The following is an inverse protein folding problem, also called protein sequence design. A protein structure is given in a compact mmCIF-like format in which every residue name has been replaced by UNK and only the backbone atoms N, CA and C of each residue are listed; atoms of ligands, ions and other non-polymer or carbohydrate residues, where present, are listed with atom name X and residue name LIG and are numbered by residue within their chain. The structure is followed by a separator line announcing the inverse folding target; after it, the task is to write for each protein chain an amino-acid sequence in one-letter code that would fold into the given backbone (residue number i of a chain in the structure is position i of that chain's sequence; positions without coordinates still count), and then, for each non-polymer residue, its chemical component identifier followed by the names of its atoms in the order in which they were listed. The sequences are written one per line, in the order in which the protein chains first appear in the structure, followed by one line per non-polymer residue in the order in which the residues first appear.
data_IF_679153885476
#
_entry.id   IF_679153885476
#
_cell.length_a   1.000
_cell.length_b   1.000
_cell.length_c   1.000
_cell.angle_alpha   90.00
_cell.angle_beta   90.00
_cell.angle_gamma   90.00
#
_symmetry.space_group_name_H-M   'P 1'
#
loop_
_entity.id
_entity.type
_entity.pdbx_description
1 polymer ?
#
# COMPACT_ATOMS: atom_id res chain seq x y z
N UNK A 1 -13.13 12.44 -17.88
CA UNK A 1 -12.63 12.94 -16.54
C UNK A 1 -13.39 14.23 -15.77
N UNK A 2 -13.07 13.42 -14.69
CA UNK A 2 -14.75 14.19 -13.70
C UNK A 2 -14.10 15.53 -13.12
N UNK A 3 -15.31 16.42 -12.69
CA UNK A 3 -14.24 17.94 -11.75
C UNK A 3 -13.94 17.49 -10.37
N UNK A 4 -14.33 16.28 -9.73
CA UNK A 4 -13.75 15.84 -8.17
C UNK A 4 -12.17 15.62 -8.96
N UNK A 5 -11.95 14.38 -9.77
CA UNK A 5 -10.81 14.16 -10.19
C UNK A 5 -9.45 15.29 -10.51
N UNK A 6 -10.00 15.98 -10.92
CA UNK A 6 -9.30 17.25 -10.91
C UNK A 6 -8.91 17.89 -9.82
N UNK A 7 -9.79 18.04 -9.60
CA UNK A 7 -9.54 18.65 -7.82
C UNK A 7 -8.77 18.11 -7.04
N UNK A 8 -8.46 16.38 -7.04
CA UNK A 8 -7.68 15.52 -6.18
C UNK A 8 -6.41 15.52 -7.00
N UNK A 9 -6.13 15.67 -8.46
CA UNK A 9 -4.77 15.95 -8.98
C UNK A 9 -3.96 16.75 -8.41
N UNK A 10 -4.81 18.24 -8.11
CA UNK A 10 -3.93 19.69 -8.16
C UNK A 10 -4.01 19.47 -6.75
N UNK A 11 -4.42 19.14 -5.69
CA UNK A 11 -4.34 18.54 -4.21
C UNK A 11 -2.77 17.89 -3.78
N UNK A 12 -2.93 16.64 -4.87
CA UNK A 12 -1.99 15.52 -4.51
C UNK A 12 -0.85 16.23 -5.34
N UNK A 13 -0.63 16.96 -5.94
CA UNK A 13 0.21 18.15 -6.61
C UNK A 13 0.79 19.35 -5.62
N UNK A 14 0.18 19.63 -4.55
CA UNK A 14 0.33 20.32 -3.62
C UNK A 14 -0.07 21.81 -3.60
N UNK A 15 -0.57 21.93 -5.20
CA UNK A 15 -1.29 23.36 -5.90
C UNK A 15 -2.74 23.87 -5.51
N UNK A 16 -2.48 24.99 -4.61
CA UNK A 16 -4.08 25.27 -3.95
C UNK A 16 -4.61 25.97 -5.14
N UNK A 17 -5.93 26.04 -4.85
CA UNK A 17 -6.81 26.50 -6.17
C UNK A 17 -6.18 27.63 -6.96
N UNK A 18 -6.04 28.77 -5.99
CA UNK A 18 -5.29 30.01 -6.55
C UNK A 18 -3.97 29.90 -7.66
N UNK A 19 -2.88 28.73 -7.00
CA UNK A 19 -2.50 29.12 -7.71
C UNK A 19 -2.19 28.50 -9.17
N UNK A 20 -3.38 26.92 -8.96
CA UNK A 20 -4.07 26.03 -10.46
C UNK A 20 -4.39 27.74 -11.40
N UNK A 21 -5.44 28.56 -10.76
CA UNK A 21 -6.01 29.14 -11.76
C UNK A 21 -4.57 30.18 -12.10
N UNK A 22 -4.27 31.20 -11.31
CA UNK A 22 -2.87 31.78 -11.72
C UNK A 22 -1.46 31.35 -12.89
N UNK A 23 -1.71 29.82 -12.69
CA UNK A 23 -0.89 29.03 -13.95
C UNK A 23 -1.78 28.53 -15.12
N UNK A 24 -2.49 28.68 -15.12
CA UNK A 24 -3.96 28.59 -16.21
C UNK A 24 -4.34 29.56 -16.84
N UNK A 25 -5.20 29.71 -18.24
CA UNK A 25 -5.87 30.82 -18.39
C UNK A 25 -7.63 31.05 -17.45
N UNK A 26 -7.79 30.65 -16.78
CA UNK A 26 -9.05 29.95 -16.00
C UNK A 26 -9.01 31.03 -14.88
N UNK A 27 -9.96 31.42 -14.28
CA UNK A 27 -10.30 31.92 -12.90
C UNK A 27 -10.75 30.84 -11.57
N UNK A 28 -10.16 31.35 -10.29
CA UNK A 28 -10.43 30.42 -9.64
C UNK A 28 -11.77 29.69 -9.29
N UNK A 29 -12.67 30.96 -9.20
CA UNK A 29 -14.52 30.79 -9.27
C UNK A 29 -14.51 29.63 -10.89
N UNK A 30 -14.20 29.68 -11.85
CA UNK A 30 -14.17 29.11 -12.98
C UNK A 30 -14.11 26.93 -12.31
N UNK A 31 -12.50 27.56 -12.61
CA UNK A 31 -12.07 26.02 -12.13
C UNK A 31 -12.53 25.72 -10.73
N UNK A 32 -13.48 26.15 -9.60
CA UNK A 32 -14.03 25.77 -8.61
C UNK A 32 -15.47 25.35 -8.92
N UNK A 33 -16.02 25.50 -10.35
CA UNK A 33 -17.21 25.61 -10.25
C UNK A 33 -16.95 24.02 -11.27
N UNK A 34 -16.02 23.40 -11.93
CA UNK A 34 -15.65 22.70 -12.98
C UNK A 34 -15.49 21.40 -11.65
N UNK A 35 -14.51 22.15 -10.77
CA UNK A 35 -14.31 20.48 -9.52
C UNK A 35 -15.32 20.14 -9.09
N UNK A 36 -16.16 20.87 -8.77
CA UNK A 36 -17.64 20.26 -7.44
C UNK A 36 -18.55 20.15 -9.02
N UNK A 37 -18.19 20.04 -9.81
CA UNK A 37 -19.40 19.28 -10.71
C UNK A 37 -20.19 20.46 -11.04
N UNK A 38 -20.16 22.00 -11.03
CA UNK A 38 -21.36 22.79 -11.26
C UNK A 38 -21.05 23.25 -13.06
N UNK A 39 -20.02 23.02 -13.35
CA UNK A 39 -19.56 23.48 -14.70
C UNK A 39 -19.32 22.03 -15.42
N UNK A 40 -19.02 21.78 -16.66
CA UNK A 40 -18.83 20.60 -17.36
C UNK A 40 -17.11 21.11 -17.16
N UNK A 41 -16.45 19.26 -16.97
CA UNK A 41 -14.91 19.59 -17.73
C UNK A 41 -14.84 19.58 -19.34
N UNK A 42 -14.27 20.58 -19.80
CA UNK A 42 -13.90 20.79 -21.06
C UNK A 42 -12.41 20.20 -21.69
N UNK A 43 -12.45 20.19 -22.56
CA UNK A 43 -10.61 19.29 -23.33
C UNK A 43 -9.39 20.99 -22.87
N UNK A 44 -10.27 21.96 -23.24
CA UNK A 44 -9.09 22.87 -22.66
C UNK A 44 -8.99 22.63 -21.00
N UNK A 45 -9.99 22.77 -20.06
CA UNK A 45 -9.46 22.69 -18.70
C UNK A 45 -8.47 21.23 -19.00
N UNK A 46 -8.66 20.24 -19.46
CA UNK A 46 -8.06 18.87 -18.97
C UNK A 46 -6.32 19.34 -19.65
N UNK A 47 -6.47 20.18 -20.41
CA UNK A 47 -5.30 20.52 -21.12
C UNK A 47 -4.40 21.51 -20.28
N UNK A 48 -5.27 22.21 -19.66
CA UNK A 48 -4.26 23.62 -19.02
C UNK A 48 -3.99 22.73 -17.62
N UNK A 49 -4.97 21.50 -16.95
CA UNK A 49 -4.29 20.90 -15.67
C UNK A 49 -3.28 19.71 -15.93
N UNK A 50 -3.39 19.21 -17.08
CA UNK A 50 -2.20 18.62 -17.35
C UNK A 50 -0.53 19.34 -17.55
N UNK A 51 -0.63 20.45 -18.26
CA UNK A 51 0.37 21.51 -18.13
C UNK A 51 1.15 21.37 -16.81
N UNK A 52 -0.05 22.32 -16.11
CA UNK A 52 0.66 22.47 -14.75
C UNK A 52 0.81 21.46 -13.85
N UNK A 53 0.20 20.05 -14.13
CA UNK A 53 0.68 19.19 -13.17
C UNK A 53 1.73 18.42 -13.58
N UNK A 54 2.21 18.51 -15.42
CA UNK A 54 3.28 18.35 -15.75
C UNK A 54 4.82 19.60 -15.57
N UNK A 55 4.65 20.30 -14.29
CA UNK A 55 5.54 21.31 -14.73
C UNK A 55 6.62 20.64 -13.30
N UNK A 56 7.92 20.58 -14.00
CA UNK A 56 8.83 19.97 -13.31
C UNK A 56 9.25 20.07 -11.90
N UNK A 57 8.55 21.90 -11.23
CA UNK A 57 8.86 22.21 -10.17
C UNK A 57 7.48 22.22 -9.29
N UNK A 58 6.84 21.17 -9.79
CA UNK A 58 5.32 20.88 -8.80
C UNK A 58 5.37 19.20 -9.15
N UNK A 59 5.88 18.72 -9.79
CA UNK A 59 6.48 17.52 -10.24
C UNK A 59 6.42 16.55 -9.90
N UNK A 60 6.76 15.14 -10.44
CA UNK A 60 7.75 14.05 -9.97
C UNK A 60 9.11 14.27 -9.95
N UNK A 61 9.26 14.91 -8.48
CA UNK A 61 11.30 15.57 -8.81
C UNK A 61 11.78 14.06 -8.61
N UNK A 62 12.66 13.60 -9.41
CA UNK A 62 13.85 12.67 -9.48
C UNK A 62 12.99 11.77 -10.56
N UNK A 63 12.00 11.94 -10.99
CA UNK A 63 11.40 10.80 -12.24
C UNK A 63 11.47 11.50 -13.93
N UNK A 64 12.36 10.91 -14.81
CA UNK A 64 12.37 11.25 -16.01
C UNK A 64 11.35 10.74 -16.76
N UNK A 65 10.26 11.69 -17.08
CA UNK A 65 8.86 11.37 -17.83
C UNK A 65 9.55 10.61 -19.38
N UNK A 66 10.62 11.32 -19.69
CA UNK A 66 11.00 10.57 -21.30
C UNK A 66 11.65 9.12 -21.20
N UNK A 67 12.11 9.61 -20.52
CA UNK A 67 12.78 7.77 -19.90
C UNK A 67 12.07 6.71 -19.95
N UNK A 68 11.09 7.30 -18.63
CA UNK A 68 9.77 6.44 -18.18
C UNK A 68 8.44 5.66 -19.58
N UNK A 69 8.54 6.37 -20.65
CA UNK A 69 7.97 6.45 -21.73
C UNK A 69 8.67 5.40 -22.65
N UNK A 70 10.40 5.91 -22.95
CA UNK A 70 11.18 4.81 -23.62
C UNK A 70 11.22 3.44 -22.86
N UNK A 71 11.20 3.54 -21.51
CA UNK A 71 11.07 2.15 -21.14
C UNK A 71 9.94 1.37 -21.72
N UNK A 72 8.69 1.99 -21.44
CA UNK A 72 7.47 1.18 -22.05
C UNK A 72 7.36 0.58 -23.10
N UNK A 73 8.22 1.57 -24.01
CA UNK A 73 8.22 1.28 -25.68
C UNK A 73 9.13 0.40 -25.75
N UNK A 74 10.58 0.58 -25.36
CA UNK A 74 11.78 -0.37 -25.43
C UNK A 74 12.22 -0.55 -23.86
N UNK A 75 11.38 -2.30 -23.46
CA UNK A 75 11.88 -2.24 -22.28
C UNK A 75 12.98 -3.12 -21.96
N UNK A 76 13.61 -3.71 -23.15
CA UNK A 76 15.16 -4.18 -23.54
C UNK A 76 15.78 -3.33 -23.53
N UNK A 77 16.24 -2.34 -23.96
CA UNK A 77 16.73 -0.95 -23.96
C UNK A 77 16.71 -0.03 -22.60
N UNK A 78 15.82 -0.16 -21.41
CA UNK A 78 15.77 0.43 -20.45
C UNK A 78 17.01 -0.31 -19.42
N UNK A 79 17.64 0.64 -19.15
CA UNK A 79 18.67 0.73 -18.08
C UNK A 79 18.80 0.91 -16.17
N UNK A 80 19.51 1.17 -15.68
CA UNK A 80 18.83 1.12 -14.38
C UNK A 80 18.35 2.39 -13.85
N UNK A 81 18.13 3.41 -14.33
CA UNK A 81 17.74 4.70 -14.13
C UNK A 81 16.62 4.42 -14.61
N UNK A 82 15.76 3.51 -15.18
CA UNK A 82 14.12 3.58 -15.91
C UNK A 82 13.66 2.53 -14.54
N UNK A 83 14.49 1.87 -13.54
CA UNK A 83 13.84 1.17 -12.23
C UNK A 83 13.79 2.17 -11.52
N UNK A 84 14.86 2.69 -11.62
CA UNK A 84 14.75 4.06 -10.45
C UNK A 84 13.56 5.08 -10.11
N UNK A 85 13.40 5.52 -11.76
CA UNK A 85 12.07 5.77 -11.50
C UNK A 85 10.80 5.37 -11.54
N UNK A 86 10.83 3.81 -11.76
CA UNK A 86 9.53 2.88 -11.39
C UNK A 86 9.22 3.18 -9.97
N UNK A 87 10.57 2.65 -9.30
CA UNK A 87 10.76 2.71 -7.65
C UNK A 87 10.19 4.22 -7.09
N UNK A 88 10.36 4.85 -7.63
CA UNK A 88 10.22 6.62 -6.88
C UNK A 88 8.57 6.89 -7.38
N UNK A 89 7.88 6.22 -8.24
CA UNK A 89 6.51 6.44 -8.96
C UNK A 89 5.96 5.77 -8.05
N UNK A 90 6.99 4.19 -7.68
CA UNK A 90 5.65 3.38 -6.60
C UNK A 90 5.71 3.80 -5.61
N UNK A 91 6.48 4.33 -4.81
CA UNK A 91 6.46 5.45 -2.83
C UNK A 91 5.79 6.29 -3.10
N UNK A 92 5.57 7.24 -3.91
CA UNK A 92 4.96 8.14 -4.32
C UNK A 92 3.29 7.57 -4.62
N UNK A 93 3.03 6.39 -4.97
CA UNK A 93 1.60 5.99 -5.48
C UNK A 93 0.72 5.17 -4.35
N UNK A 94 1.91 5.24 -3.20
CA UNK A 94 1.41 4.31 -1.96
C UNK A 94 1.08 5.33 -1.09
N UNK A 95 1.94 6.63 -1.09
CA UNK A 95 1.39 7.55 -0.15
C UNK A 95 0.29 8.45 -0.68
N UNK A 96 0.12 8.55 -2.03
CA UNK A 96 -1.11 8.72 -2.58
C UNK A 96 -2.57 7.95 -2.49
N UNK A 97 -2.14 6.78 -2.50
CA UNK A 97 -3.04 5.55 -2.18
C UNK A 97 -3.53 5.95 -0.99
N UNK A 98 -3.06 6.28 -0.04
CA UNK A 98 -3.77 6.40 1.54
C UNK A 98 -4.48 7.88 1.81
N UNK A 99 -4.69 8.66 0.99
CA UNK A 99 -5.27 9.94 0.87
C UNK A 99 -6.14 9.87 0.10
N UNK A 100 -6.47 9.38 -1.31
CA UNK A 100 -7.22 8.84 -2.57
C UNK A 100 -7.83 7.67 -2.56
N UNK A 101 -7.63 6.52 -1.84
CA UNK A 101 -7.91 5.61 -1.83
C UNK A 101 -7.30 4.14 -2.67
N UNK A 102 -7.76 2.78 -2.61
CA UNK A 102 -7.28 1.50 -3.56
C UNK A 102 -7.58 2.05 -4.89
N UNK A 103 -8.94 2.11 -5.02
CA UNK A 103 -9.70 1.88 -6.16
C UNK A 103 -9.12 3.34 -7.02
N UNK A 104 -8.58 4.32 -6.81
CA UNK A 104 -7.74 5.38 -7.91
C UNK A 104 -6.62 4.82 -8.14
N UNK A 105 -6.00 4.34 -6.76
CA UNK A 105 -4.29 4.04 -8.25
C UNK A 105 -4.27 2.72 -8.57
N UNK A 106 -5.39 1.78 -8.41
CA UNK A 106 -4.88 0.63 -8.91
C UNK A 106 -4.24 -0.07 -10.70
N UNK A 107 -4.99 1.15 -11.57
CA UNK A 107 -5.03 1.02 -12.73
C UNK A 107 -3.55 1.49 -13.28
N UNK A 108 -3.35 2.83 -12.50
CA UNK A 108 -1.52 2.65 -12.51
C UNK A 108 -0.95 1.92 -12.14
N UNK A 109 -1.06 1.12 -10.92
CA UNK A 109 0.01 0.09 -10.59
C UNK A 109 -0.38 -1.07 -11.72
N UNK A 110 -1.29 -1.61 -12.16
CA UNK A 110 -1.49 -2.22 -13.16
C UNK A 110 -0.72 -1.86 -14.08
N UNK A 111 -0.30 -1.14 -14.82
CA UNK A 111 -0.12 -0.50 -15.69
C UNK A 111 2.52 -0.38 -14.92
N UNK A 112 2.63 -0.25 -14.12
CA UNK A 112 3.83 -0.12 -13.25
C UNK A 112 3.90 -1.59 -13.31
N UNK A 113 3.08 -2.44 -13.10
CA UNK A 113 3.22 -4.39 -12.85
C UNK A 113 3.85 -4.36 -14.46
N UNK A 114 3.36 -4.16 -15.50
CA UNK A 114 3.75 -4.41 -16.81
C UNK A 114 4.80 -4.33 -17.49
N UNK A 115 4.93 -2.84 -16.53
CA UNK A 115 6.52 -2.04 -16.75
C UNK A 115 7.84 -3.06 -16.54
N UNK A 116 7.43 -3.07 -15.22
CA UNK A 116 8.39 -3.81 -14.47
C UNK A 116 8.75 -4.86 -14.85
N UNK A 117 7.63 -5.60 -15.06
CA UNK A 117 7.99 -7.44 -15.30
C UNK A 117 8.70 -7.42 -16.75
N UNK A 118 8.26 -6.24 -17.74
CA UNK A 118 8.99 -6.47 -19.34
C UNK A 118 10.31 -5.88 -19.25
N UNK A 119 10.86 -5.13 -18.03
CA UNK A 119 12.11 -4.92 -18.06
C UNK A 119 13.07 -6.39 -16.96
N UNK A 120 12.20 -6.72 -16.14
CA UNK A 120 12.52 -7.99 -15.40
C UNK A 120 13.27 -9.09 -16.62
N UNK A 121 11.95 -9.33 -17.54
CA UNK A 121 11.74 -10.37 -18.48
C UNK A 121 13.50 -10.49 -19.52
N UNK A 122 13.73 -9.04 -19.43
CA UNK A 122 14.81 -8.54 -20.32
C UNK A 122 16.18 -8.80 -19.46
N UNK A 123 16.13 -8.17 -18.20
CA UNK A 123 17.34 -7.89 -16.97
C UNK A 123 16.87 -8.29 -16.01
N UNK A 124 17.41 -9.64 -15.50
CA UNK A 124 17.18 -10.14 -14.65
C UNK A 124 17.53 -9.39 -12.74
N UNK A 125 18.30 -8.09 -13.32
CA UNK A 125 18.40 -6.97 -12.15
C UNK A 125 16.92 -6.34 -11.94
N UNK A 126 15.73 -6.57 -12.63
CA UNK A 126 14.98 -5.80 -12.52
C UNK A 126 13.51 -6.74 -11.57
N UNK A 127 13.88 -7.81 -11.23
CA UNK A 127 13.03 -9.06 -11.10
C UNK A 127 12.51 -8.59 -9.40
N UNK A 128 13.27 -8.13 -8.90
CA UNK A 128 12.89 -7.66 -7.30
C UNK A 128 12.48 -6.37 -7.00
N UNK A 129 12.07 -5.60 -8.56
CA UNK A 129 11.42 -3.95 -8.55
C UNK A 129 10.22 -4.78 -8.81
N UNK A 130 9.98 -5.56 -10.02
CA UNK A 130 8.93 -5.90 -10.33
C UNK A 130 8.37 -7.16 -9.30
N UNK A 131 8.68 -7.75 -8.33
CA UNK A 131 7.91 -8.14 -7.40
C UNK A 131 7.35 -7.51 -6.63
N UNK A 132 8.20 -6.09 -5.97
CA UNK A 132 7.55 -5.17 -4.95
C UNK A 132 6.22 -4.54 -5.50
N UNK A 133 6.42 -4.15 -6.65
CA UNK A 133 5.56 -3.67 -7.76
C UNK A 133 4.16 -4.52 -8.21
N UNK A 134 4.16 -6.02 -8.07
CA UNK A 134 3.40 -7.18 -7.93
C UNK A 134 2.41 -7.29 -6.79
N UNK A 135 3.79 -6.95 -5.46
CA UNK A 135 3.04 -7.11 -4.28
C UNK A 135 2.00 -6.23 -4.06
N UNK A 136 2.40 -4.83 -3.83
CA UNK A 136 1.76 -3.88 -3.66
C UNK A 136 0.41 -3.76 -5.05
N UNK A 137 0.38 -4.37 -5.86
CA UNK A 137 -1.00 -4.04 -7.10
C UNK A 137 -1.52 -5.50 -6.10
N UNK A 138 -0.95 -6.50 -5.87
CA UNK A 138 -1.70 -7.77 -4.97
C UNK A 138 -2.60 -7.20 -4.28
N UNK A 139 -2.02 -6.96 -3.41
CA UNK A 139 -2.90 -6.05 -2.31
C UNK A 139 -3.58 -5.10 -2.70
N UNK A 140 -3.54 -4.20 -3.46
CA UNK A 140 -4.71 -3.34 -4.07
C UNK A 140 -6.06 -4.08 -4.90
N UNK A 141 -5.75 -5.00 -5.17
CA UNK A 141 -6.59 -6.16 -5.60
C UNK A 141 -7.27 -6.50 -4.76
N UNK A 142 -6.33 -7.57 -3.84
CA UNK A 142 -7.67 -7.22 -2.32
C UNK A 142 -8.37 -6.20 -1.92
N UNK A 143 -7.76 -5.21 -2.12
CA UNK A 143 -8.51 -4.19 -1.40
C UNK A 143 -9.75 -3.31 -2.37
N UNK A 144 -9.93 -4.21 -3.51
CA UNK A 144 -10.91 -3.58 -4.81
C UNK A 144 -11.87 -4.41 -5.10
N UNK A 145 -11.30 -5.65 -3.72
CA UNK A 145 -12.75 -6.96 -3.75
C UNK A 145 -12.40 -7.61 -5.13
N UNK A 146 -11.28 -7.59 -5.59
CA UNK A 146 -10.72 -9.27 -6.61
C UNK A 146 -9.83 -9.98 -5.88
N UNK A 147 -10.10 -10.88 -4.93
CA UNK A 147 -9.18 -11.48 -4.04
C UNK A 147 -8.63 -12.41 -4.87
N UNK A 148 -9.38 -13.13 -6.19
CA UNK A 148 -8.35 -13.88 -7.53
C UNK A 148 -7.35 -13.36 -7.80
N UNK A 149 -8.05 -12.40 -8.46
CA UNK A 149 -6.75 -11.53 -8.97
C UNK A 149 -5.15 -11.28 -7.74
N UNK A 150 -6.12 -10.82 -6.72
CA UNK A 150 -4.66 -10.47 -5.30
C UNK A 150 -4.13 -11.84 -5.27
N UNK A 151 -4.42 -13.04 -5.07
CA UNK A 151 -4.01 -14.16 -4.93
C UNK A 151 -2.37 -14.33 -6.17
N UNK A 152 -3.27 -14.74 -7.52
CA UNK A 152 -2.42 -15.01 -8.11
C UNK A 152 -1.20 -13.94 -8.58
N UNK A 153 -1.59 -12.98 -8.38
CA UNK A 153 -0.26 -11.55 -8.70
C UNK A 153 0.34 -11.46 -7.14
N UNK A 154 -0.01 -12.09 -6.23
CA UNK A 154 0.92 -12.00 -4.97
C UNK A 154 1.76 -13.29 -5.20
N UNK A 155 1.08 -14.60 -5.73
CA UNK A 155 2.05 -15.62 -5.78
C UNK A 155 3.01 -15.32 -7.11
N UNK A 156 2.45 -14.41 -7.99
CA UNK A 156 3.95 -13.93 -8.66
C UNK A 156 4.85 -13.26 -8.17
N UNK A 157 4.28 -12.70 -7.58
CA UNK A 157 5.45 -11.55 -6.65
C UNK A 157 6.35 -12.36 -5.95
N UNK A 158 6.06 -13.70 -5.40
CA UNK A 158 6.57 -14.75 -4.74
C UNK A 158 7.64 -15.49 -5.36
N UNK A 159 7.57 -15.48 -6.24
CA UNK A 159 8.46 -15.98 -7.79
C UNK A 159 9.15 -15.23 -8.16
N UNK A 160 8.55 -13.82 -8.35
CA UNK A 160 9.86 -12.64 -8.92
C UNK A 160 11.14 -12.36 -7.75
N UNK A 161 10.58 -12.55 -6.14
CA UNK A 161 11.14 -12.69 -5.57
C UNK A 161 12.15 -13.78 -4.62
N UNK A 162 12.45 -14.76 -5.36
CA UNK A 162 12.85 -16.09 -5.73
C UNK A 162 13.42 -15.96 -6.54
N UNK A 163 13.48 -15.62 -7.80
CA UNK A 163 14.66 -15.12 -8.62
C UNK A 163 15.29 -14.25 -8.61
N UNK A 164 14.83 -13.19 -7.63
CA UNK A 164 16.05 -12.36 -7.40
C UNK A 164 16.50 -12.33 -5.78
N UNK A 165 16.87 -13.61 -5.46
CA UNK A 165 16.91 -14.01 -4.16
C UNK A 165 16.72 -12.33 -3.18
N UNK A 166 15.97 -12.15 -3.18
CA UNK A 166 15.50 -11.10 -2.55
C UNK A 166 14.39 -11.36 -1.66
N UNK A 167 14.92 -11.88 -0.13
CA UNK A 167 14.36 -12.01 1.06
C UNK A 167 12.67 -11.34 1.97
N UNK A 168 13.08 -10.12 1.76
CA UNK A 168 12.13 -9.14 1.94
C UNK A 168 11.13 -9.26 0.86
N UNK A 169 11.26 -8.80 0.10
CA UNK A 169 10.30 -9.12 -0.78
C UNK A 169 9.42 -10.42 -0.65
N UNK A 170 10.30 -11.76 -0.96
CA UNK A 170 9.97 -13.30 -0.90
C UNK A 170 8.49 -13.13 0.56
N UNK A 171 9.18 -12.72 1.76
CA UNK A 171 8.46 -12.81 3.11
C UNK A 171 7.12 -11.84 3.21
N UNK A 172 7.35 -10.88 2.14
CA UNK A 172 6.25 -9.80 2.27
C UNK A 172 5.37 -9.99 1.35
N UNK A 173 5.76 -10.83 0.04
CA UNK A 173 5.03 -11.57 -0.50
C UNK A 173 3.82 -12.35 0.08
N UNK A 174 4.85 -13.53 0.69
CA UNK A 174 3.72 -14.43 1.82
C UNK A 174 2.91 -14.22 2.44
N UNK A 175 3.18 -12.84 3.26
CA UNK A 175 2.56 -12.24 4.25
C UNK A 175 1.46 -11.65 3.84
N UNK A 176 1.37 -10.81 2.65
CA UNK A 176 -0.10 -10.23 1.51
C UNK A 176 -0.78 -11.69 1.16
N UNK A 177 -0.30 -12.72 0.92
CA UNK A 177 -0.93 -14.15 0.52
C UNK A 177 -1.80 -14.43 1.57
N UNK A 178 -0.81 -14.70 2.95
CA UNK A 178 -1.35 -15.23 4.26
C UNK A 178 -3.11 -14.19 4.77
N UNK A 179 -2.70 -12.76 4.45
CA UNK A 179 -3.61 -11.95 4.46
C UNK A 179 -4.82 -12.27 3.62
N UNK A 180 -4.54 -12.35 2.36
CA UNK A 180 -5.55 -12.20 1.45
C UNK A 180 -5.99 -13.67 1.67
N UNK A 181 -5.66 -14.58 1.98
CA UNK A 181 -6.12 -16.17 2.22
C UNK A 181 -7.30 -16.16 3.71
N UNK A 182 -6.76 -15.40 4.74
CA UNK A 182 -7.29 -15.52 5.50
C UNK A 182 -8.98 -14.59 5.65
N UNK A 183 -8.55 -13.33 4.90
CA UNK A 183 -10.03 -12.95 4.10
C UNK A 183 -10.79 -13.52 3.53
N UNK A 184 -10.89 -14.48 2.94
CA UNK A 184 -11.55 -15.16 2.04
C UNK A 184 -12.07 -16.81 3.13
N UNK A 185 -11.75 -16.71 4.02
CA UNK A 185 -11.60 -17.57 5.09
C UNK A 185 -10.82 -19.17 4.64
N UNK A 186 -9.68 -19.06 3.57
CA UNK A 186 -8.51 -20.05 4.01
C UNK A 186 -7.62 -20.08 5.10
N UNK A 187 -8.28 -20.65 6.01
CA UNK A 187 -7.27 -20.52 7.11
C UNK A 187 -6.38 -21.65 6.88
N UNK A 188 -6.45 -22.62 6.48
CA UNK A 188 -5.18 -23.13 6.70
C UNK A 188 -3.78 -22.96 5.35
N UNK A 189 -4.89 -22.29 4.11
CA UNK A 189 -3.55 -21.71 3.22
C UNK A 189 -2.52 -20.35 4.24
N UNK A 190 -3.71 -19.46 4.89
CA UNK A 190 -2.93 -18.28 5.64
C UNK A 190 -2.27 -18.54 6.76
N UNK A 191 -2.35 -19.94 7.13
CA UNK A 191 -1.66 -20.68 8.29
C UNK A 191 -0.40 -21.18 8.01
N UNK A 192 0.06 -21.80 6.85
CA UNK A 192 0.74 -22.40 5.95
C UNK A 192 2.09 -21.29 5.29
N UNK A 193 1.13 -20.15 5.02
CA UNK A 193 1.46 -18.98 4.20
C UNK A 193 2.50 -17.83 5.78
N UNK A 194 1.77 -18.21 6.66
CA UNK A 194 2.54 -16.96 7.32
C UNK A 194 3.59 -17.88 8.08
N UNK A 195 3.68 -18.74 8.29
CA UNK A 195 4.56 -19.52 8.78
C UNK A 195 5.92 -19.74 7.42
N UNK A 196 5.46 -19.98 6.52
CA UNK A 196 6.66 -19.88 5.53
C UNK A 196 7.36 -18.20 5.64
N UNK A 197 6.33 -17.33 5.43
CA UNK A 197 6.85 -15.43 5.70
C UNK A 197 7.64 -15.85 7.16
N UNK A 198 7.61 -16.05 8.31
CA UNK A 198 8.58 -15.99 9.02
C UNK A 198 9.38 -16.64 9.43
N UNK A 199 9.33 -18.14 8.31
CA UNK A 199 10.97 -18.96 8.43
C UNK A 199 11.49 -17.95 6.84
N UNK A 200 11.48 -17.27 6.43
CA UNK A 200 12.14 -16.32 5.30
C UNK A 200 13.53 -15.46 6.59
N UNK A 201 14.44 -16.50 6.71
CA UNK A 201 15.88 -16.10 7.51
C UNK A 201 16.43 -14.97 6.82
N UNK A 202 16.66 -13.30 7.66
CA UNK A 202 17.78 -12.65 6.61
C UNK A 202 16.61 -11.64 6.25
N UNK A 203 15.28 -11.58 6.27
CA UNK A 203 14.71 -10.52 5.76
C UNK A 203 14.21 -9.71 7.00
N UNK A 204 13.97 -8.14 6.51
CA UNK A 204 13.88 -7.20 7.67
C UNK A 204 12.70 -7.41 8.92
N UNK A 205 13.36 -7.40 9.65
CA UNK A 205 12.67 -7.78 11.47
C UNK A 205 11.18 -7.28 11.49
N UNK A 206 10.89 -5.95 10.57
CA UNK A 206 9.35 -5.49 11.03
C UNK A 206 8.51 -6.16 10.00
N UNK A 207 9.21 -7.02 9.19
CA UNK A 207 8.38 -7.87 8.67
C UNK A 207 7.95 -8.89 9.03
N UNK A 208 8.53 -9.60 9.97
CA UNK A 208 8.49 -10.63 10.91
C UNK A 208 7.60 -10.32 12.35
N UNK A 209 7.28 -9.23 12.35
CA UNK A 209 6.35 -8.68 13.43
C UNK A 209 5.27 -8.61 12.79
N UNK A 210 4.45 -8.31 11.62
CA UNK A 210 3.71 -8.47 11.67
C UNK A 210 3.13 -9.72 11.15
N UNK A 211 3.82 -10.57 10.68
CA UNK A 211 3.24 -12.02 10.66
C UNK A 211 3.33 -13.00 11.89
N UNK A 212 3.82 -12.55 12.78
CA UNK A 212 3.86 -12.83 14.19
C UNK A 212 2.45 -12.77 15.18
N UNK A 213 2.06 -11.50 14.58
CA UNK A 213 0.97 -10.87 15.29
C UNK A 213 -0.38 -11.40 13.93
N UNK A 214 -0.25 -11.60 12.64
CA UNK A 214 -0.98 -12.71 11.76
C UNK A 214 -1.19 -14.17 12.08
N UNK A 215 -0.02 -14.64 12.80
CA UNK A 215 0.00 -15.82 13.50
C UNK A 215 -0.38 -16.04 15.07
N UNK A 216 -0.89 -15.39 15.20
CA UNK A 216 -1.46 -14.82 16.67
C UNK A 216 -2.79 -14.85 16.25
N UNK A 217 -3.17 -13.93 15.78
CA UNK A 217 -4.98 -13.67 14.74
C UNK A 217 -5.24 -14.85 14.36
N UNK A 218 -4.80 -15.80 13.57
CA UNK A 218 -5.07 -16.97 12.59
C UNK A 218 -5.16 -18.41 14.04
N UNK A 219 -4.69 -18.30 15.29
CA UNK A 219 -4.92 -19.01 16.23
C UNK A 219 -6.30 -18.70 17.10
N UNK A 220 -6.73 -17.16 17.21
CA UNK A 220 -7.46 -16.80 17.65
C UNK A 220 -9.11 -17.22 17.00
N UNK A 221 -8.75 -16.76 15.69
CA UNK A 221 -9.91 -17.44 14.86
C UNK A 221 -10.40 -18.90 15.16
N UNK A 222 -9.38 -20.01 15.10
CA UNK A 222 -9.41 -21.07 15.17
C UNK A 222 -9.69 -21.76 16.60
N UNK A 223 -10.04 -20.79 17.82
CA UNK A 223 -10.64 -20.99 18.91
C UNK A 223 -9.11 -21.58 19.83
N UNK A 224 -8.16 -21.04 19.59
CA UNK A 224 -6.49 -21.77 20.12
C UNK A 224 -6.26 -20.18 21.27
N UNK A 225 -6.95 -19.87 22.02
CA UNK A 225 -7.01 -18.75 22.68
C UNK A 225 -6.02 -18.71 23.42
N UNK A 226 -5.23 -19.88 23.67
CA UNK A 226 -4.57 -20.42 25.14
C UNK A 226 -2.90 -19.66 24.32
N UNK A 227 -3.18 -20.63 22.93
CA UNK A 227 -1.90 -20.12 22.29
C UNK A 227 -1.74 -19.08 21.21
N UNK A 228 -2.96 -18.32 20.82
CA UNK A 228 -2.83 -17.28 20.50
C UNK A 228 -2.61 -15.75 21.53
N UNK A 229 -3.01 -16.04 23.02
CA UNK A 229 -2.57 -14.89 23.59
C UNK A 229 -0.66 -15.14 23.85
N UNK A 230 -0.20 -16.47 24.04
CA UNK A 230 1.37 -16.78 23.83
C UNK A 230 1.88 -16.31 22.60
N UNK A 231 1.37 -16.36 21.26
CA UNK A 231 1.52 -15.80 20.20
C UNK A 231 1.59 -14.47 19.93
N UNK A 232 0.53 -13.76 20.95
CA UNK A 232 0.54 -11.97 20.54
C UNK A 232 1.37 -11.68 21.51
N UNK A 233 1.77 -11.83 22.52
CA UNK A 233 3.13 -11.98 23.76
C UNK A 233 3.97 -12.31 22.78
N UNK A 234 4.44 -13.24 21.88
CA UNK A 234 5.28 -12.94 21.32
C UNK A 234 5.94 -12.36 20.40
N UNK A 235 4.19 -11.52 19.29
CA UNK A 235 4.80 -10.74 18.37
C UNK A 235 4.66 -9.50 19.28
N UNK A 236 4.26 -9.17 20.09
CA UNK A 236 4.30 -7.54 21.39
C UNK A 236 5.99 -7.64 21.40
N UNK A 237 6.60 -8.62 21.96
CA UNK A 237 8.19 -8.30 22.33
C UNK A 237 8.65 -8.01 21.06
N UNK A 238 8.55 -9.21 19.67
CA UNK A 238 8.77 -9.24 18.29
C UNK A 238 9.40 -7.32 18.15
N UNK A 239 7.88 -6.76 17.95
CA UNK A 239 7.59 -5.06 18.03
C UNK A 239 8.33 -4.42 18.58
N UNK A 240 8.55 -4.50 20.07
CA UNK A 240 9.25 -3.64 21.12
C UNK A 240 10.93 -4.43 20.69
N UNK A 241 11.79 -5.41 20.13
CA UNK A 241 12.84 -5.52 19.68
C UNK A 241 12.76 -5.09 18.16
N UNK A 242 12.35 -4.70 17.48
CA UNK A 242 12.23 -4.13 15.95
C UNK A 242 12.09 -2.12 16.48
N UNK A 243 11.40 -1.74 17.76
CA UNK A 243 12.03 -0.91 17.79
C UNK A 243 12.61 -0.04 17.38
N UNK A 244 12.74 1.52 16.81
CA UNK A 244 14.21 1.95 16.18
C UNK A 244 14.41 1.53 15.40
N UNK A 245 14.45 0.63 14.59
CA UNK A 245 14.30 -0.17 13.13
C UNK A 245 14.32 0.77 12.25
N UNK A 246 15.13 1.28 11.51
CA UNK A 246 15.05 2.30 10.25
C UNK A 246 14.43 1.34 9.11
N UNK A 247 12.96 2.03 8.84
CA UNK A 247 11.78 1.03 8.34
C UNK A 247 12.04 1.15 6.67
N UNK A 248 11.71 0.19 6.00
CA UNK A 248 12.02 0.02 4.51
C UNK A 248 10.64 0.92 3.86
N UNK A 249 10.79 1.59 3.05
CA UNK A 249 10.09 2.69 2.09
C UNK A 249 8.72 1.66 2.13
N UNK A 250 8.42 -0.22 1.48
CA UNK A 250 7.27 -0.23 1.42
C UNK A 250 6.80 -1.08 2.58
N UNK A 251 7.06 -0.38 4.21
CA UNK A 251 6.92 -0.91 5.18
C UNK A 251 6.98 0.52 5.87
N UNK A 252 6.55 1.95 5.56
CA UNK A 252 6.40 3.19 6.42
C UNK A 252 5.12 3.07 7.11
N UNK A 253 4.33 2.29 7.63
CA UNK A 253 3.66 1.88 8.07
C UNK A 253 3.66 0.99 9.26
N UNK A 254 4.52 0.28 9.16
CA UNK A 254 4.68 -0.72 10.29
C UNK A 254 5.21 -0.13 11.49
N UNK A 255 4.17 0.50 11.90
CA UNK A 255 5.09 1.18 13.54
C UNK A 255 4.32 0.61 14.64
N UNK A 256 4.98 1.34 15.76
CA UNK A 256 4.01 0.65 16.74
C UNK A 256 2.50 0.72 17.09
N UNK A 257 2.27 1.88 17.02
CA UNK A 257 0.74 2.44 16.98
C UNK A 257 -0.15 1.64 15.41
N UNK A 258 0.41 0.71 14.77
CA UNK A 258 -0.23 -0.01 13.44
C UNK A 258 -0.34 -0.85 14.11
N UNK A 259 0.65 -1.47 15.07
CA UNK A 259 0.92 -2.94 15.63
C UNK A 259 -0.13 -3.15 16.60
N UNK A 260 -0.43 -1.94 17.54
CA UNK A 260 -1.50 -1.90 18.50
C UNK A 260 -2.67 -2.09 18.09
N UNK A 261 -3.15 -1.43 16.96
CA UNK A 261 -4.30 -1.96 16.36
C UNK A 261 -4.45 -3.49 15.91
N UNK A 262 -3.75 -4.10 15.10
CA UNK A 262 -3.60 -5.42 15.10
C UNK A 262 -3.42 -6.41 16.04
N UNK A 263 -3.14 -5.79 17.05
CA UNK A 263 -3.20 -6.79 18.47
C UNK A 263 -4.26 -6.26 19.04
N UNK A 264 -5.20 -5.77 18.84
CA UNK A 264 -6.23 -5.33 19.18
C UNK A 264 -7.82 -5.88 18.15
N UNK A 265 -7.21 -6.27 16.92
CA UNK A 265 -8.03 -7.01 16.28
C UNK A 265 -7.61 -8.89 16.97
N UNK A 266 -6.27 -9.21 16.90
CA UNK A 266 -6.44 -10.44 18.10
C UNK A 266 -6.93 -10.80 19.27
N UNK A 267 -7.11 -9.24 19.90
CA UNK A 267 -7.97 -9.39 21.25
C UNK A 267 -9.27 -9.75 20.76
N UNK A 268 -9.77 -9.04 19.83
CA UNK A 268 -11.11 -8.91 19.47
C UNK A 268 -11.50 -10.82 18.88
N UNK A 269 -10.85 -11.01 18.30
CA UNK A 269 -10.93 -12.48 18.04
C UNK A 269 -11.07 -13.64 18.83
N UNK A 270 -10.16 -13.21 20.25
CA UNK A 270 -10.42 -13.55 21.27
C UNK A 270 -11.42 -13.87 22.63
N UNK A 271 -12.29 -13.09 21.84
CA UNK A 271 -13.98 -12.40 22.69
C UNK A 271 -13.45 -11.48 23.84
N UNK A 272 -11.89 -10.62 23.87
CA UNK A 272 -11.72 -9.82 24.73
C UNK A 272 -12.50 -8.41 24.31
N UNK A 273 -13.42 -8.10 23.80
CA UNK A 273 -13.67 -7.01 23.28
C UNK A 273 -14.01 -5.67 24.03
N UNK A 274 -14.00 -5.24 25.69
CA UNK A 274 -13.30 -4.33 26.21
C UNK A 274 -11.50 -3.89 26.21
N UNK A 275 -10.95 -5.06 26.12
CA UNK A 275 -9.80 -4.92 25.91
C UNK A 275 -9.49 -4.61 24.43
N UNK A 276 -10.03 -4.87 23.31
CA UNK A 276 -9.62 -4.97 22.13
C UNK A 276 -9.99 -3.55 21.48
N UNK A 277 -11.45 -3.20 22.12
CA UNK A 277 -11.49 -1.59 21.68
C UNK A 277 -10.81 -0.47 22.43
N UNK A 278 -10.12 -0.96 23.67
CA UNK A 278 -9.41 0.45 24.37
C UNK A 278 -8.07 0.33 23.47
N UNK A 279 -7.48 -1.09 23.44
CA UNK A 279 -6.17 -1.04 22.28
C UNK A 279 -6.45 -0.45 20.64
N UNK A 280 -7.69 -0.74 20.39
CA UNK A 280 -7.89 -0.02 19.12
C UNK A 280 -7.51 1.54 19.55
N UNK A 281 -8.17 1.96 20.01
CA UNK A 281 -8.30 3.61 20.65
C UNK A 281 -7.04 4.23 21.05
N UNK A 282 -6.14 3.71 21.52
CA UNK A 282 -5.30 3.75 21.92
C UNK A 282 -3.56 3.74 20.77
N UNK A 283 -4.47 2.94 19.73
CA UNK A 283 -3.53 2.69 18.29
C UNK A 283 -4.01 3.86 17.51
N UNK A 284 -4.94 3.39 17.53
CA UNK A 284 -5.98 4.77 16.49
C UNK A 284 -5.08 6.08 16.96
N UNK A 285 -4.94 6.32 18.08
CA UNK A 285 -5.09 7.73 18.33
C UNK A 285 -3.02 8.46 18.08
N UNK A 286 -2.80 7.03 18.42
CA UNK A 286 -0.77 7.00 17.84
C UNK A 286 -0.60 6.96 16.64
N UNK A 287 -1.68 7.05 15.84
CA UNK A 287 -1.01 6.68 14.29
C UNK A 287 -0.65 8.31 13.90
N UNK A 288 0.48 8.42 12.91
CA UNK A 288 0.30 9.34 12.21
C UNK A 288 -1.04 10.12 11.51
N UNK A 289 -1.28 11.28 11.14
CA UNK A 289 -2.52 11.87 11.03
C UNK A 289 -2.89 11.47 9.78
N UNK A 290 -2.27 11.26 8.63
CA UNK A 290 -2.08 10.58 7.67
C UNK A 290 -2.41 9.26 7.38
N UNK A 291 -2.17 8.69 8.04
CA UNK A 291 -2.77 7.26 8.28
C UNK A 291 -4.34 7.09 9.50
N UNK A 292 -4.51 7.88 9.52
CA UNK A 292 -5.91 7.78 10.41
C UNK A 292 -6.95 8.34 9.25
N UNK A 293 -8.21 7.15 9.41
CA UNK A 293 -8.78 7.42 8.52
C UNK A 293 -8.66 6.60 6.58
N UNK A 294 -7.60 5.71 7.22
CA UNK A 294 -7.23 5.47 5.55
C UNK A 294 -8.42 3.89 5.59
N UNK A 295 -8.34 3.46 4.77
CA UNK A 295 -9.37 2.78 4.38
C UNK A 295 -8.98 1.06 5.54
N UNK A 296 -7.45 0.91 5.29
CA UNK A 296 -6.92 0.08 6.52
C UNK A 296 -7.37 -0.19 7.92
N UNK A 297 -6.92 1.36 8.47
CA UNK A 297 -6.89 1.88 9.74
C UNK A 297 -8.20 1.86 9.98
N UNK A 298 -9.96 2.38 8.89
CA UNK A 298 -10.42 2.07 9.68
C UNK A 298 -11.45 0.58 9.68
N UNK A 299 -10.58 -0.17 9.27
CA UNK A 299 -10.79 -1.78 8.81
C UNK A 299 -10.86 -2.46 10.25
N UNK A 300 -9.78 -2.37 10.89
CA UNK A 300 -8.43 -2.83 12.03
C UNK A 300 -9.63 -2.12 13.00
N UNK A 301 -9.92 -0.66 12.91
CA UNK A 301 -10.96 -0.56 14.30
C UNK A 301 -12.24 -0.98 14.05
N UNK A 302 -12.68 -1.40 13.01
CA UNK A 302 -14.44 -2.48 12.93
C UNK A 302 -13.85 -3.69 13.33
N UNK A 303 -12.77 -4.26 12.49
CA UNK A 303 -12.59 -5.87 13.33
C UNK A 303 -12.15 -5.55 14.74
N UNK A 304 -11.73 -4.37 15.60
CA UNK A 304 -11.70 -4.38 16.61
C UNK A 304 -13.10 -4.46 17.54
N UNK A 305 -14.02 -4.01 17.34
CA UNK A 305 -15.68 -3.64 17.51
C UNK A 305 -15.59 -1.87 18.17
N UNK A 306 -14.35 -1.22 17.79
CA UNK A 306 -14.58 -0.12 17.96
C UNK A 306 -15.17 1.24 16.76
N UNK A 307 -16.00 2.04 17.15
CA UNK A 307 -16.53 2.86 16.74
C UNK A 307 -15.32 3.80 16.28
N UNK A 308 -15.55 4.46 15.13
CA UNK A 308 -14.75 5.52 14.56
C UNK A 308 -15.57 6.74 14.69
N UNK A 309 -15.46 7.79 15.85
CA UNK A 309 -16.25 8.85 15.50
C UNK A 309 -15.93 9.51 14.46
N UNK A 310 -17.35 10.38 13.75
CA UNK A 310 -16.95 11.00 12.53
C UNK A 310 -16.62 12.19 12.36
#
# INVERSE_FOLDING_TARGET
MTGGLLRELRTVAGIGLRAMAARTAFTPGYLSLVETGCKPVTAAVVEAYRSVLADPVLGLEGVDVERLQATVRDPAGAGAGSLDDIAVILDRTRHLEDVVGPALVVQLVRGMDGAARAVAGHHGAGASLASEVARYRGWLEHATDRPHLADRVLGDAARLAEQAGNRDQLAHAHSFRAYTARHRGDFRLAVDLTEAAIAVTGAHPILGVYDRYQRAELLALQGEHQAAARALHRADRAADAADGIALPSFGYWYTRPFFALQGAVVLAAMGRGADAVRTAEQGYAGLPEGHRGTSWSLDMMRQAGAETSP
#
